data_IF_039589718579
#
_entry.id   IF_039589718579
#
_cell.length_a   1.000
_cell.length_b   1.000
_cell.length_c   1.000
_cell.angle_alpha   90.00
_cell.angle_beta   90.00
_cell.angle_gamma   90.00
#
_symmetry.space_group_name_H-M   'P 1'
#
loop_
_entity.id
_entity.type
_entity.pdbx_description
1 polymer ?
#
# COMPACT_ATOMS: atom_id res chain seq x y z
N UNK A 1 -36.92 8.94 17.11
CA UNK A 1 -36.71 8.02 15.90
C UNK A 1 -35.85 8.69 15.22
N UNK A 2 -34.62 9.18 15.43
CA UNK A 2 -33.31 9.98 14.66
C UNK A 2 -32.83 8.84 13.70
N UNK A 3 -33.18 9.19 12.35
CA UNK A 3 -32.57 8.60 11.59
C UNK A 3 -31.34 8.62 11.28
N UNK A 4 -30.28 7.46 11.45
CA UNK A 4 -28.99 7.15 10.81
C UNK A 4 -28.89 7.88 9.48
N UNK A 5 -28.26 8.67 9.45
CA UNK A 5 -28.11 9.64 8.15
C UNK A 5 -27.05 8.88 7.46
N UNK A 6 -26.41 7.75 6.69
CA UNK A 6 -25.92 7.04 6.31
C UNK A 6 -24.49 8.38 5.65
N UNK A 7 -23.52 8.32 6.01
CA UNK A 7 -22.32 9.20 6.09
C UNK A 7 -22.50 9.25 4.24
N UNK A 8 -21.93 10.89 3.89
CA UNK A 8 -21.62 10.61 2.18
C UNK A 8 -21.06 9.40 1.65
N UNK A 9 -21.36 8.41 0.63
CA UNK A 9 -20.62 6.93 -0.18
C UNK A 9 -19.70 8.32 -0.52
N UNK A 10 -18.30 7.67 0.13
CA UNK A 10 -17.00 8.03 -0.35
C UNK A 10 -16.90 7.60 -1.61
N UNK A 11 -16.22 8.27 -2.62
CA UNK A 11 -15.69 8.01 -4.13
C UNK A 11 -14.89 6.69 -4.12
N UNK A 12 -15.41 5.54 -3.79
CA UNK A 12 -15.01 4.06 -3.66
C UNK A 12 -14.82 3.06 -4.45
N UNK A 13 -14.04 2.51 -4.41
CA UNK A 13 -13.96 1.34 -6.06
C UNK A 13 -13.25 0.23 -4.76
N UNK A 14 -14.22 -1.15 -5.25
CA UNK A 14 -14.01 -2.49 -4.42
C UNK A 14 -14.17 -3.29 -5.09
N UNK A 15 -13.00 -4.79 -4.81
CA UNK A 15 -12.89 -6.19 -5.90
C UNK A 15 -12.88 -6.46 -5.15
N UNK A 16 -12.76 -7.92 -4.93
CA UNK A 16 -12.74 -9.54 -4.38
C UNK A 16 -11.45 -9.96 -5.79
N UNK A 17 -10.61 -11.02 -5.33
CA UNK A 17 -9.91 -11.85 -5.98
C UNK A 17 -9.94 -13.23 -5.27
N UNK A 18 -9.80 -13.51 -5.90
CA UNK A 18 -9.79 -15.26 -5.74
C UNK A 18 -8.32 -15.83 -5.55
N UNK A 19 -7.88 -16.72 -4.68
CA UNK A 19 -6.54 -17.09 -4.58
C UNK A 19 -6.65 -17.96 -4.37
N UNK A 20 -5.19 -19.08 -4.76
CA UNK A 20 -5.24 -20.71 -4.75
C UNK A 20 -4.96 -20.59 -2.76
N UNK A 21 -4.89 -19.65 -2.17
CA UNK A 21 -5.08 -20.33 -0.96
C UNK A 21 -6.34 -19.75 0.17
N UNK A 22 -6.98 -18.45 -0.90
CA UNK A 22 -7.94 -17.58 0.16
C UNK A 22 -8.63 -16.92 -0.78
N UNK A 23 -9.44 -15.56 -0.04
CA UNK A 23 -10.10 -14.81 -0.33
C UNK A 23 -9.71 -13.31 0.21
N UNK A 24 -9.72 -12.47 -1.13
CA UNK A 24 -8.76 -11.15 -0.63
C UNK A 24 -9.85 -10.00 -1.28
N UNK A 25 -10.59 -8.92 -0.34
CA UNK A 25 -11.06 -8.09 -0.76
C UNK A 25 -10.68 -6.73 -0.53
N UNK A 26 -11.04 -5.52 -1.34
CA UNK A 26 -9.92 -4.61 -1.29
C UNK A 26 -11.23 -3.36 -1.43
N UNK A 27 -10.91 -2.01 -1.16
CA UNK A 27 -11.63 -0.95 -1.42
C UNK A 27 -10.58 0.29 -1.78
N UNK A 28 -10.28 0.94 -2.41
CA UNK A 28 -9.86 1.99 -2.85
C UNK A 28 -10.47 3.41 -2.80
N UNK A 29 -10.35 4.65 -2.41
CA UNK A 29 -10.95 5.25 -2.33
C UNK A 29 -10.09 7.04 -1.63
N UNK A 30 -11.01 8.32 -2.15
CA UNK A 30 -11.04 9.49 -1.72
C UNK A 30 -11.30 9.77 0.21
N UNK A 31 -10.67 10.32 1.40
CA UNK A 31 -11.22 10.82 2.24
C UNK A 31 -11.83 11.83 2.08
N UNK A 32 -12.69 12.22 3.34
CA UNK A 32 -12.36 13.52 3.57
C UNK A 32 -11.44 14.08 4.11
N UNK A 33 -10.65 15.31 3.82
CA UNK A 33 -9.92 16.01 4.93
C UNK A 33 -9.90 16.18 5.62
N UNK A 34 -10.65 16.09 6.47
CA UNK A 34 -11.45 16.43 8.16
C UNK A 34 -10.69 15.34 9.11
N UNK A 35 -11.18 14.18 8.33
CA UNK A 35 -10.99 12.65 8.65
C UNK A 35 -9.56 12.10 8.89
N UNK A 36 -9.09 11.43 9.74
CA UNK A 36 -7.45 11.13 9.89
C UNK A 36 -7.75 10.05 8.90
N UNK A 37 -6.88 9.61 8.13
CA UNK A 37 -6.73 8.22 7.40
C UNK A 37 -6.77 6.77 7.70
N UNK A 38 -5.87 7.01 9.15
CA UNK A 38 -6.15 5.63 10.23
C UNK A 38 -7.16 5.12 10.56
N UNK A 39 -8.41 6.38 10.63
CA UNK A 39 -9.48 6.26 11.14
C UNK A 39 -10.53 5.33 10.12
N UNK A 40 -10.51 6.38 8.89
CA UNK A 40 -11.64 6.04 7.86
C UNK A 40 -10.84 4.83 7.33
N UNK A 41 -9.56 4.47 7.45
CA UNK A 41 -9.04 3.03 7.06
C UNK A 41 -9.54 1.54 7.90
N UNK A 42 -9.79 2.07 9.44
CA UNK A 42 -10.19 0.95 9.79
C UNK A 42 -11.59 0.43 9.81
N UNK A 43 -12.42 1.57 10.11
CA UNK A 43 -13.65 1.69 9.52
C UNK A 43 -13.66 0.72 8.68
N UNK A 44 -13.41 0.93 7.27
CA UNK A 44 -13.16 0.25 6.15
C UNK A 44 -12.70 -1.06 6.08
N UNK A 45 -11.58 -1.48 6.77
CA UNK A 45 -12.04 -2.60 7.21
C UNK A 45 -12.91 -3.50 7.81
N UNK A 46 -13.31 -2.65 8.73
CA UNK A 46 -14.75 -3.13 9.53
C UNK A 46 -15.70 -3.65 8.98
N UNK A 47 -16.04 -2.36 8.07
CA UNK A 47 -17.34 -2.64 6.85
C UNK A 47 -17.19 -3.68 5.68
N UNK A 48 -16.09 -4.08 5.56
CA UNK A 48 -15.69 -4.78 4.74
C UNK A 48 -16.19 -6.40 5.24
N UNK A 49 -15.57 -6.29 6.31
CA UNK A 49 -15.65 -7.45 6.88
C UNK A 49 -17.08 -7.99 7.54
N UNK A 50 -17.90 -6.94 8.54
CA UNK A 50 -19.25 -7.23 8.02
C UNK A 50 -20.04 -7.58 7.15
N UNK A 51 -20.09 -6.41 5.85
CA UNK A 51 -20.53 -6.19 4.78
C UNK A 51 -20.55 -7.79 4.36
N UNK A 52 -19.88 -8.36 4.35
CA UNK A 52 -19.36 -9.56 3.17
C UNK A 52 -19.39 -10.88 4.20
N UNK A 53 -19.93 -10.46 5.40
CA UNK A 53 -19.24 -12.20 6.02
C UNK A 53 -18.48 -12.67 6.03
N UNK A 54 -17.51 -12.42 6.60
CA UNK A 54 -16.06 -12.31 6.12
C UNK A 54 -15.31 -13.47 7.58
N UNK A 55 -15.72 -13.29 8.16
CA UNK A 55 -15.43 -14.20 9.56
C UNK A 55 -16.03 -12.87 10.91
N UNK A 56 -16.83 -13.46 12.09
CA UNK A 56 -17.38 -12.98 13.02
C UNK A 56 -16.27 -11.75 13.20
N UNK A 57 -17.07 -10.78 13.20
CA UNK A 57 -15.95 -9.95 13.52
C UNK A 57 -15.75 -9.39 15.41
N UNK A 58 -14.31 -9.64 16.09
CA UNK A 58 -13.69 -9.50 17.45
C UNK A 58 -12.81 -7.98 17.64
N UNK A 59 -12.54 -7.28 16.71
CA UNK A 59 -11.75 -6.35 16.48
C UNK A 59 -10.52 -6.29 16.45
N UNK A 60 -9.56 -5.33 16.55
CA UNK A 60 -8.07 -5.33 16.42
C UNK A 60 -7.16 -5.58 17.34
N UNK A 61 -6.12 -6.82 17.19
CA UNK A 61 -5.59 -6.79 18.43
C UNK A 61 -5.03 -5.71 18.66
N UNK A 62 -4.18 -5.73 20.05
CA UNK A 62 -3.34 -4.75 20.80
C UNK A 62 -2.06 -5.16 19.80
N UNK A 63 -0.98 -4.08 19.43
CA UNK A 63 0.15 -4.72 18.93
C UNK A 63 1.03 -3.65 19.29
N UNK A 64 2.81 -3.94 19.05
CA UNK A 64 3.36 -2.84 19.66
C UNK A 64 3.83 -1.68 18.75
N UNK A 65 3.98 -0.48 18.62
CA UNK A 65 4.11 0.59 17.85
C UNK A 65 4.97 0.07 17.03
N UNK A 66 4.92 0.78 15.56
CA UNK A 66 5.37 0.27 14.32
C UNK A 66 5.06 -0.90 13.89
N UNK A 67 4.63 -2.25 14.31
CA UNK A 67 4.11 -3.71 14.10
C UNK A 67 3.49 -2.99 12.79
N UNK A 68 2.73 -4.20 12.19
CA UNK A 68 1.78 -4.21 11.20
C UNK A 68 0.57 -4.17 12.14
N UNK A 69 -0.91 -4.32 11.83
CA UNK A 69 -2.17 -3.96 12.49
C UNK A 69 -2.57 -5.72 12.29
N UNK A 70 -3.09 -6.40 13.29
CA UNK A 70 -4.06 -7.13 12.91
C UNK A 70 -4.63 -7.45 13.81
N UNK A 71 -6.14 -8.24 13.07
CA UNK A 71 -7.20 -8.65 13.96
C UNK A 71 -7.17 -9.48 14.97
N UNK A 72 -8.03 -9.49 16.17
CA UNK A 72 -8.50 -10.45 17.37
C UNK A 72 -8.44 -11.34 16.76
N UNK A 73 -8.98 -12.17 15.57
CA UNK A 73 -8.78 -13.23 14.97
C UNK A 73 -8.07 -13.84 14.61
N UNK A 74 -7.96 -14.86 14.34
CA UNK A 74 -6.58 -15.68 13.50
C UNK A 74 -7.55 -15.88 12.06
N UNK A 75 -6.59 -16.31 11.22
CA UNK A 75 -6.30 -16.81 9.84
C UNK A 75 -7.31 -15.74 8.93
N UNK A 76 -7.43 -14.51 9.02
CA UNK A 76 -7.37 -13.57 8.60
C UNK A 76 -6.19 -12.67 8.50
N UNK A 77 -5.90 -11.70 7.78
CA UNK A 77 -4.75 -10.44 7.45
C UNK A 77 -5.40 -9.40 6.87
N UNK A 78 -4.54 -8.03 7.40
CA UNK A 78 -5.33 -7.08 6.17
C UNK A 78 -4.33 -5.91 6.25
N UNK A 79 -3.87 -5.43 4.98
CA UNK A 79 -3.16 -3.78 5.21
C UNK A 79 -4.21 -2.80 4.88
N UNK A 80 -3.28 -1.66 5.51
CA UNK A 80 -4.43 -0.90 4.97
C UNK A 80 -2.73 0.51 4.37
N UNK A 81 -2.76 1.47 3.68
CA UNK A 81 -2.33 2.83 3.07
C UNK A 81 -3.12 4.01 3.00
N UNK A 82 -2.11 4.71 2.78
CA UNK A 82 -2.97 6.38 2.50
C UNK A 82 -1.47 6.90 1.47
N UNK A 83 -1.88 7.73 0.76
CA UNK A 83 -1.21 8.87 0.00
C UNK A 83 -2.08 10.20 0.19
N UNK A 84 -1.36 11.47 -0.26
CA UNK A 84 -2.54 12.32 0.43
C UNK A 84 -4.05 12.15 0.76
N UNK A 85 -5.06 12.64 -0.58
CA UNK A 85 -6.53 11.99 0.03
C UNK A 85 -7.28 10.68 -0.17
N UNK A 86 -5.87 9.96 -0.96
CA UNK A 86 -6.38 8.59 -0.68
C UNK A 86 -6.40 7.55 -0.17
N UNK A 87 -6.81 6.21 0.47
CA UNK A 87 -6.88 5.40 1.27
C UNK A 87 -6.98 4.13 0.48
N UNK A 88 -6.02 2.93 0.93
CA UNK A 88 -6.72 2.10 0.00
C UNK A 88 -6.26 0.78 1.52
N UNK A 89 -7.60 0.00 1.54
CA UNK A 89 -7.30 -1.27 2.23
C UNK A 89 -7.56 -2.35 1.66
N UNK A 90 -6.91 -3.14 2.00
CA UNK A 90 -7.74 -4.96 1.70
C UNK A 90 -7.33 -5.60 2.89
N UNK A 91 -8.15 -6.94 3.40
CA UNK A 91 -8.79 -7.78 3.87
C UNK A 91 -8.43 -9.27 3.15
N UNK A 92 -7.83 -9.93 3.72
CA UNK A 92 -7.07 -11.76 3.28
C UNK A 92 -7.87 -12.59 4.30
N UNK A 93 -8.36 -13.83 3.73
CA UNK A 93 -8.92 -14.88 4.32
C UNK A 93 -8.04 -16.10 4.00
N UNK A 94 -7.13 -16.25 4.79
CA UNK A 94 -6.75 -17.64 4.26
C UNK A 94 -5.45 -17.28 3.97
N UNK A 95 -5.02 -15.78 3.96
CA UNK A 95 -3.55 -15.41 3.06
C UNK A 95 -3.37 -14.18 4.16
N UNK A 96 -2.13 -13.98 3.27
CA UNK A 96 -1.65 -12.40 3.93
C UNK A 96 -1.87 -11.39 2.59
N UNK A 97 -1.88 -10.34 2.89
CA UNK A 97 -2.52 -9.28 2.33
C UNK A 97 -1.08 -8.23 2.53
N UNK A 98 -1.12 -7.28 1.59
CA UNK A 98 0.02 -6.20 1.96
C UNK A 98 -0.60 -5.26 0.59
N UNK A 99 -1.06 -4.15 1.18
CA UNK A 99 -1.22 -2.61 0.09
C UNK A 99 -0.29 -1.43 0.13
N UNK A 100 -0.26 -0.89 -0.98
CA UNK A 100 0.26 0.51 -0.80
C UNK A 100 -0.10 1.37 -1.42
N UNK A 101 -0.16 2.90 -2.05
CA UNK A 101 -0.60 3.36 -2.38
C UNK A 101 0.12 4.70 -2.38
N UNK A 102 0.50 5.59 -3.98
CA UNK A 102 1.14 6.76 -4.08
C UNK A 102 0.76 7.41 -4.98
N UNK A 103 0.25 8.86 -4.49
CA UNK A 103 -0.07 10.12 -5.01
C UNK A 103 0.74 10.78 -6.03
N UNK A 104 -0.01 11.55 -7.43
CA UNK A 104 1.05 12.40 -7.81
C UNK A 104 1.00 13.86 -7.30
N UNK A 105 2.09 14.64 -7.24
CA UNK A 105 3.36 14.72 -7.81
C UNK A 105 4.60 14.09 -8.41
N UNK A 106 4.39 12.35 -7.15
CA UNK A 106 5.72 11.60 -7.41
C UNK A 106 7.01 12.60 -7.12
N UNK A 107 6.99 13.76 -6.79
CA UNK A 107 8.24 14.22 -6.77
C UNK A 107 9.38 13.74 -5.75
N UNK A 108 9.14 12.81 -4.16
CA UNK A 108 9.68 12.10 -3.95
C UNK A 108 10.88 11.64 -4.60
N UNK A 109 10.18 10.82 -6.08
CA UNK A 109 11.10 9.88 -6.65
C UNK A 109 12.02 10.34 -7.21
N UNK A 110 11.96 11.91 -7.57
CA UNK A 110 13.51 12.69 -7.95
C UNK A 110 14.79 12.20 -6.82
N UNK A 111 14.71 12.13 -5.87
CA UNK A 111 15.92 11.36 -4.82
C UNK A 111 16.62 10.16 -5.58
N UNK A 112 18.08 10.46 -5.60
CA UNK A 112 18.94 9.94 -5.92
C UNK A 112 18.86 8.85 -4.80
N UNK A 113 19.28 9.53 -4.04
CA UNK A 113 19.41 8.35 -2.45
C UNK A 113 18.45 7.48 -2.08
N UNK A 114 16.69 7.55 -2.80
CA UNK A 114 15.72 6.66 -2.59
C UNK A 114 15.66 5.98 -3.57
N UNK A 115 15.73 6.33 -5.08
CA UNK A 115 16.50 5.48 -6.56
C UNK A 115 17.61 4.23 -5.75
N UNK A 116 18.56 4.73 -5.33
CA UNK A 116 19.68 3.75 -4.83
C UNK A 116 19.33 3.12 -4.13
N UNK A 117 18.23 3.09 -3.19
CA UNK A 117 17.81 2.06 -1.91
C UNK A 117 16.43 1.42 -2.17
N UNK A 118 15.89 1.72 -3.24
CA UNK A 118 14.64 1.17 -3.77
C UNK A 118 15.21 0.26 -5.32
N UNK A 119 15.43 0.40 -5.75
CA UNK A 119 16.34 -0.29 -7.09
C UNK A 119 16.86 -1.17 -7.07
N UNK A 120 16.93 -2.38 -7.47
CA UNK A 120 17.70 -3.32 -8.25
C UNK A 120 18.51 -2.99 -8.66
N UNK A 121 19.83 -3.33 -9.61
CA UNK A 121 20.86 -3.12 -10.74
C UNK A 121 19.84 -3.35 -11.54
N UNK A 122 19.21 -4.54 -12.01
CA UNK A 122 18.47 -4.79 -13.39
C UNK A 122 17.29 -3.88 -13.35
N UNK A 123 16.59 -3.32 -12.88
CA UNK A 123 15.50 -1.87 -12.51
C UNK A 123 16.16 -0.97 -12.92
N UNK A 124 17.33 -0.63 -12.10
CA UNK A 124 18.36 0.87 -12.53
C UNK A 124 18.80 1.04 -14.11
N UNK A 125 18.90 -0.31 -14.85
CA UNK A 125 19.12 -0.16 -16.09
C UNK A 125 18.01 -0.17 -16.93
N UNK A 126 16.79 -0.67 -16.66
CA UNK A 126 15.43 -0.61 -17.16
C UNK A 126 14.81 1.14 -16.70
N UNK A 127 15.30 1.36 -16.01
CA UNK A 127 14.80 3.07 -15.32
C UNK A 127 15.52 3.85 -16.57
N UNK A 128 16.80 3.45 -17.27
CA UNK A 128 17.68 4.19 -18.50
C UNK A 128 16.69 4.36 -19.58
N UNK A 129 16.35 3.28 -19.85
CA UNK A 129 15.33 3.12 -21.09
C UNK A 129 13.95 3.84 -20.81
N UNK A 130 13.75 4.31 -19.83
CA UNK A 130 12.50 4.77 -19.93
C UNK A 130 12.27 6.45 -19.78
N UNK A 131 11.13 6.85 -20.73
CA UNK A 131 11.32 8.45 -21.37
C UNK A 131 11.01 8.94 -20.07
N UNK A 132 11.47 10.30 -20.34
CA UNK A 132 12.13 10.82 -18.65
C UNK A 132 10.94 11.34 -17.96
N UNK A 133 10.01 11.70 -19.20
CA UNK A 133 8.42 12.18 -17.93
C UNK A 133 7.46 10.76 -17.77
N UNK A 134 8.25 9.56 -18.03
CA UNK A 134 7.36 8.58 -17.39
C UNK A 134 8.38 7.83 -16.68
N UNK A 135 9.56 9.00 -16.25
CA UNK A 135 10.13 7.98 -14.94
C UNK A 135 9.80 8.07 -13.55
N UNK A 136 9.08 9.27 -12.62
CA UNK A 136 8.77 9.26 -11.85
C UNK A 136 7.11 7.91 -11.31
N UNK A 137 6.24 8.57 -12.35
CA UNK A 137 5.59 7.38 -12.30
C UNK A 137 5.99 5.65 -12.33
N UNK A 138 7.00 5.68 -13.11
CA UNK A 138 7.38 4.31 -13.02
C UNK A 138 8.05 3.78 -11.83
N UNK A 139 8.94 5.13 -11.28
CA UNK A 139 9.78 4.65 -9.77
C UNK A 139 8.25 4.65 -8.83
N UNK A 140 7.12 5.18 -8.49
CA UNK A 140 6.03 4.88 -7.78
C UNK A 140 5.93 3.81 -8.00
N UNK A 141 5.06 3.24 -9.40
CA UNK A 141 4.72 2.00 -9.20
C UNK A 141 5.65 0.65 -9.13
N UNK A 142 7.27 1.07 -9.29
CA UNK A 142 8.06 -0.24 -8.68
C UNK A 142 7.93 -0.25 -6.64
N UNK A 143 8.03 1.19 -6.49
CA UNK A 143 8.13 1.44 -5.34
C UNK A 143 6.76 1.10 -4.59
N UNK A 144 5.51 0.81 -5.20
CA UNK A 144 3.87 0.45 -4.44
C UNK A 144 4.04 -0.74 -4.75
N UNK A 145 4.64 -1.64 -5.32
CA UNK A 145 4.55 -3.09 -5.54
C UNK A 145 5.22 -3.19 -4.60
N UNK A 146 6.53 -3.10 -4.35
CA UNK A 146 7.44 -3.72 -3.57
C UNK A 146 7.09 -3.05 -2.00
N UNK A 147 6.67 -1.99 -1.60
CA UNK A 147 6.22 -1.85 -0.28
C UNK A 147 4.99 -2.67 -0.19
N UNK A 148 4.30 -2.90 -1.14
CA UNK A 148 2.62 -3.73 -0.99
C UNK A 148 3.32 -5.46 -0.67
N UNK A 149 4.62 -5.72 -1.09
CA UNK A 149 4.95 -7.17 -0.67
C UNK A 149 5.48 -7.07 0.15
N UNK A 150 6.50 -5.99 1.45
CA UNK A 150 6.97 -5.62 2.44
C UNK A 150 5.64 -6.01 3.14
N UNK A 151 4.90 -5.30 3.44
CA UNK A 151 3.65 -5.25 4.07
C UNK A 151 2.74 -6.86 4.05
N UNK A 152 2.96 -7.41 2.82
CA UNK A 152 2.09 -8.57 3.21
C UNK A 152 3.06 -9.33 3.89
N UNK A 153 4.53 -9.70 3.42
CA UNK A 153 5.32 -10.36 4.43
C UNK A 153 5.42 -10.21 5.97
N UNK A 154 4.77 -8.56 6.58
CA UNK A 154 5.43 -8.41 7.76
C UNK A 154 6.77 -8.12 7.72
N UNK A 155 7.78 -8.42 7.05
CA UNK A 155 9.19 -7.75 7.46
C UNK A 155 9.23 -6.00 7.73
N UNK A 156 8.85 -5.62 7.42
CA UNK A 156 8.64 -3.82 7.17
C UNK A 156 9.93 -3.54 6.82
N UNK A 157 10.51 -2.72 7.11
CA UNK A 157 11.84 -1.52 6.76
C UNK A 157 13.11 -2.75 6.90
N UNK A 158 13.02 -4.01 7.52
CA UNK A 158 13.93 -4.68 7.36
C UNK A 158 14.40 -5.38 6.47
N UNK A 159 13.58 -5.74 5.31
CA UNK A 159 13.73 -5.67 3.69
C UNK A 159 14.30 -5.34 2.95
N UNK A 160 15.72 -5.55 2.31
CA UNK A 160 16.13 -4.62 1.66
C UNK A 160 15.61 -4.78 -0.02
N UNK A 161 15.44 -3.61 -0.23
CA UNK A 161 14.67 -3.49 -1.64
C UNK A 161 15.27 -3.73 -2.66
N UNK A 162 16.09 -3.59 -2.62
CA UNK A 162 17.53 -3.87 -3.67
C UNK A 162 17.75 -5.50 -4.13
N UNK A 163 17.21 -6.50 -3.47
CA UNK A 163 17.63 -7.65 -3.31
C UNK A 163 16.11 -8.46 -4.11
N UNK A 164 15.08 -7.92 -3.76
CA UNK A 164 13.68 -8.31 -5.03
C UNK A 164 13.35 -7.43 -5.98
N UNK A 165 13.22 -7.92 -6.83
CA UNK A 165 12.05 -6.94 -7.96
C UNK A 165 11.45 -7.67 -7.65
N UNK A 166 10.10 -6.79 -8.49
CA UNK A 166 8.52 -7.06 -8.87
C UNK A 166 8.55 -7.26 -10.43
N UNK A 167 7.61 -7.76 -11.09
CA UNK A 167 7.35 -8.30 -12.23
C UNK A 167 7.20 -6.72 -13.16
N UNK A 168 7.97 -6.53 -14.07
CA UNK A 168 7.62 -5.67 -14.94
C UNK A 168 6.13 -5.07 -15.26
N UNK A 169 5.54 -4.35 -14.08
CA UNK A 169 4.07 -4.27 -14.50
C UNK A 169 4.30 -3.32 -15.57
N UNK A 170 3.51 -3.51 -16.36
CA UNK A 170 3.59 -3.23 -18.45
C UNK A 170 3.17 -1.58 -18.60
N UNK A 171 3.72 -0.98 -19.57
CA UNK A 171 3.47 0.45 -19.61
C UNK A 171 2.02 0.81 -20.20
N UNK A 172 0.72 0.44 -18.73
CA UNK A 172 0.16 1.74 -18.92
C UNK A 172 0.55 2.79 -18.36
N UNK A 173 -0.26 3.79 -18.83
CA UNK A 173 -0.35 5.43 -18.98
C UNK A 173 -0.61 5.52 -17.36
N UNK A 174 0.33 6.23 -16.74
CA UNK A 174 -0.03 6.76 -15.14
C UNK A 174 -0.42 7.99 -15.23
N UNK A 175 -2.12 8.69 -14.93
CA UNK A 175 -2.17 9.82 -14.93
C UNK A 175 -2.19 10.27 -13.13
N UNK A 176 -2.84 9.65 -12.30
CA UNK A 176 -2.39 10.77 -10.99
C UNK A 176 -2.34 9.76 -9.48
N UNK A 177 -2.11 8.33 -9.79
CA UNK A 177 -2.16 6.92 -8.44
C UNK A 177 -1.56 5.82 -8.80
N UNK A 178 -0.81 5.62 -7.97
CA UNK A 178 -0.47 4.06 -8.09
C UNK A 178 -0.64 3.45 -6.90
N UNK A 179 -1.56 1.99 -7.28
CA UNK A 179 -1.94 1.27 -6.09
C UNK A 179 -1.43 0.24 -6.36
N UNK A 180 -1.19 -1.11 -5.25
CA UNK A 180 -0.60 -2.09 -5.72
C UNK A 180 -1.55 -2.93 -4.44
N UNK A 181 -1.85 -4.30 -5.04
CA UNK A 181 -2.33 -5.80 -3.77
C UNK A 181 -1.04 -6.61 -4.17
N UNK A 182 -0.31 -7.07 -2.81
CA UNK A 182 -0.04 -8.24 -2.55
C UNK A 182 -0.34 -8.85 -2.10
N UNK A 183 -0.46 -10.26 -2.91
CA UNK A 183 -0.87 -11.73 -1.95
C UNK A 183 -0.06 -12.30 -1.80
N UNK A 184 0.33 -13.48 -0.15
CA UNK A 184 1.11 -14.23 -0.13
C UNK A 184 0.25 -15.28 0.47
N UNK A 185 0.51 -16.46 -0.59
CA UNK A 185 -0.05 -17.70 -0.03
C UNK A 185 0.70 -18.48 0.76
N UNK A 186 0.83 -19.98 1.26
CA UNK A 186 1.74 -20.64 2.35
C UNK A 186 2.61 -21.62 0.81
N UNK A 187 2.03 -22.02 -0.27
CA UNK A 187 1.92 -22.88 -1.55
C UNK A 187 1.77 -22.16 -2.70
N UNK A 188 2.20 -20.71 -3.16
CA UNK A 188 1.88 -20.16 -4.37
C UNK A 188 3.18 -18.99 -4.09
N UNK A 189 3.08 -18.86 -5.30
CA UNK A 189 4.43 -17.40 -5.19
C UNK A 189 3.61 -16.13 -5.24
N UNK A 190 4.53 -15.14 -4.91
CA UNK A 190 3.73 -14.34 -4.55
C UNK A 190 3.22 -13.72 -5.51
N UNK A 191 2.04 -13.24 -5.22
CA UNK A 191 1.24 -12.32 -6.79
C UNK A 191 1.35 -10.61 -6.06
N UNK A 192 1.08 -9.61 -7.41
CA UNK A 192 1.41 -8.33 -7.17
C UNK A 192 0.30 -8.07 -8.46
N UNK A 193 -0.40 -6.91 -8.22
CA UNK A 193 -1.92 -6.99 -8.45
C UNK A 193 -1.64 -4.72 -8.44
N UNK A 194 -1.49 -4.58 -9.67
CA UNK A 194 -1.80 -3.12 -10.04
C UNK A 194 -3.43 -3.07 -9.56
N UNK A 195 -4.13 -1.96 -9.08
CA UNK A 195 -5.31 -1.30 -8.53
C UNK A 195 -5.63 -0.12 -9.30
N UNK A 196 -5.95 -0.30 -10.37
CA UNK A 196 -6.98 1.09 -10.89
C UNK A 196 -8.13 1.76 -10.41
N UNK A 197 -8.39 2.92 -10.05
CA UNK A 197 -9.68 3.61 -9.46
C UNK A 197 -10.22 3.51 -10.93
N UNK A 198 -11.94 3.50 -10.89
CA UNK A 198 -12.47 3.34 -11.67
C UNK A 198 -12.32 4.99 -12.69
N UNK A 199 -12.10 4.78 -13.94
CA UNK A 199 -12.00 6.17 -14.70
C UNK A 199 -13.06 7.24 -14.54
N UNK A 200 -13.72 7.74 -13.53
CA UNK A 200 -14.87 8.46 -13.57
C UNK A 200 -14.81 8.98 -12.08
N UNK A 201 -14.02 9.09 -11.31
CA UNK A 201 -14.13 10.36 -10.76
C UNK A 201 -13.44 10.98 -10.96
N UNK A 202 -14.15 12.31 -10.78
CA UNK A 202 -13.35 13.82 -10.91
C UNK A 202 -12.43 13.69 -9.87
N UNK A 203 -11.28 13.76 -9.55
CA UNK A 203 -10.16 13.88 -8.78
C UNK A 203 -10.45 15.09 -8.08
N UNK A 204 -9.80 15.45 -6.53
CA UNK A 204 -10.01 16.67 -5.62
C UNK A 204 -8.46 17.14 -6.09
N UNK A 205 -9.29 18.67 -6.70
CA UNK A 205 -7.49 19.48 -6.96
C UNK A 205 -6.53 19.58 -5.54
N UNK A 206 -5.69 19.04 -5.77
CA UNK A 206 -4.13 18.57 -4.85
C UNK A 206 -4.13 19.72 -4.20
N UNK A 207 -4.65 19.83 -2.88
CA UNK A 207 -3.85 21.06 -2.02
C UNK A 207 -2.45 20.93 -1.69
N UNK A 208 -1.62 22.24 -1.73
CA UNK A 208 -0.36 21.89 -1.61
C UNK A 208 -0.09 21.61 -0.23
N UNK A 209 0.60 20.55 -0.02
CA UNK A 209 1.17 20.29 1.88
C UNK A 209 2.28 19.36 1.76
N UNK A 210 3.14 19.37 2.96
CA UNK A 210 3.88 18.71 2.54
C UNK A 210 5.04 17.14 2.09
N UNK A 211 5.61 17.08 1.63
CA UNK A 211 5.90 15.71 1.55
C UNK A 211 6.02 14.45 2.96
N UNK A 212 4.90 13.59 2.68
CA UNK A 212 4.96 12.39 3.44
C UNK A 212 6.31 12.26 3.62
N UNK A 213 6.83 12.47 5.03
CA UNK A 213 8.15 12.07 5.26
C UNK A 213 8.03 11.19 6.28
N UNK A 214 8.37 9.86 5.07
CA UNK A 214 8.74 8.36 5.75
C UNK A 214 10.10 8.39 5.80
N UNK A 215 10.93 8.57 6.91
CA UNK A 215 11.84 8.39 7.13
C UNK A 215 12.78 7.49 6.26
N UNK A 216 13.96 7.92 5.30
CA UNK A 216 14.40 6.92 4.77
C UNK A 216 15.27 6.11 6.19
N UNK A 217 15.62 4.79 6.04
CA UNK A 217 15.91 4.13 7.09
C UNK A 217 17.23 4.88 7.05
N UNK A 218 17.78 5.62 8.51
CA UNK A 218 19.32 5.94 8.94
C UNK A 218 20.55 4.96 8.57
N UNK A 219 21.66 5.20 8.01
CA UNK A 219 22.17 3.72 7.77
C UNK A 219 22.53 3.05 8.71
N UNK A 220 22.98 2.00 9.08
CA UNK A 220 23.34 1.54 10.20
C UNK A 220 24.33 2.20 10.61
N UNK A 221 24.82 3.24 11.70
CA UNK A 221 26.31 3.53 12.00
C UNK A 221 26.68 2.50 12.57
N UNK A 222 27.82 2.51 12.26
CA UNK A 222 28.97 0.92 12.12
C UNK A 222 29.57 1.61 13.87
N UNK A 223 28.85 0.81 14.71
CA UNK A 223 29.60 0.70 16.67
C UNK A 223 30.93 0.16 15.52
N UNK A 224 31.91 1.36 16.48
CA UNK A 224 33.13 1.61 16.44
C UNK A 224 33.35 0.99 17.80
N UNK A 225 33.80 -0.26 18.32
CA UNK A 225 34.67 -0.93 19.02
C UNK A 225 35.96 0.27 19.94
N UNK A 226 35.54 0.42 20.81
CA UNK A 226 36.55 0.95 21.35
C UNK A 226 36.88 0.02 22.92
N UNK A 227 37.38 -1.34 22.95
CA UNK A 227 38.01 -1.89 24.26
C UNK A 227 39.25 -1.23 24.36
N UNK A 228 39.63 -0.45 25.49
CA UNK A 228 40.48 -0.03 26.30
C UNK A 228 40.19 -0.10 28.12
#
# INVERSE_FOLDING_TARGET
>A
MTALTSPPRLRASEGCLQTRGGVVRWRLGVRDPAEAASTVARAWVEEIVRTHGLFAWTGFAAVPPFSKPRFASDGADFSVSHSGGFVLVAVGVGVRVGVDVEAAPFEAFRSAALRRRMLTPAEHDRLARVPTDARLPHLARVWTAKEALVKASGEGLRRDFRRFAVPALLEAPVFRLEAALAVLSRDAPPEVHRLTPPLAAPMPDAPPEAPSSIPLPAAPEAALTELS
#
